data_IF_234087638061
#
_entry.id   IF_234087638061
#
_cell.length_a   1.000
_cell.length_b   1.000
_cell.length_c   1.000
_cell.angle_alpha   90.00
_cell.angle_beta   90.00
_cell.angle_gamma   90.00
#
_symmetry.space_group_name_H-M   'P 1'
#
loop_
_entity.id
_entity.type
_entity.pdbx_description
1 polymer ?
#
# COMPACT_ATOMS: atom_id res chain seq x y z
N UNK A 1 27.77 -42.95 -26.90
CA UNK A 1 26.55 -42.80 -27.08
C UNK A 1 25.84 -42.32 -25.79
N UNK A 2 25.49 -43.01 -24.76
CA UNK A 2 24.44 -42.29 -23.75
C UNK A 2 24.92 -40.89 -23.57
N UNK A 3 26.18 -40.00 -23.31
CA UNK A 3 26.89 -39.27 -23.15
C UNK A 3 26.19 -37.87 -24.09
N UNK A 4 26.03 -38.52 -25.58
CA UNK A 4 25.15 -37.25 -26.11
C UNK A 4 23.41 -37.36 -26.41
N UNK A 5 23.44 -38.15 -25.89
CA UNK A 5 21.52 -38.39 -25.71
C UNK A 5 21.48 -37.19 -24.43
N UNK A 6 22.39 -37.69 -23.49
CA UNK A 6 21.70 -36.59 -21.79
C UNK A 6 21.98 -35.48 -22.26
N UNK A 7 22.98 -34.90 -23.28
CA UNK A 7 23.51 -33.85 -23.43
C UNK A 7 22.21 -32.65 -24.48
N UNK A 8 21.47 -33.56 -24.90
CA UNK A 8 20.22 -33.39 -25.84
C UNK A 8 19.10 -33.43 -25.37
N UNK A 9 19.04 -33.74 -24.44
CA UNK A 9 18.01 -34.00 -23.01
C UNK A 9 17.89 -32.36 -22.38
N UNK A 10 19.17 -32.51 -21.72
CA UNK A 10 19.40 -31.34 -20.89
C UNK A 10 19.73 -30.00 -21.87
N UNK A 11 19.48 -30.16 -23.13
CA UNK A 11 19.99 -28.87 -23.65
C UNK A 11 18.14 -28.49 -24.27
N UNK A 12 17.54 -29.29 -24.43
CA UNK A 12 15.93 -29.34 -25.14
C UNK A 12 14.79 -28.54 -23.22
N UNK A 13 15.28 -29.53 -22.41
CA UNK A 13 14.91 -29.11 -21.02
C UNK A 13 15.55 -27.94 -20.70
N UNK A 14 16.46 -27.01 -20.79
CA UNK A 14 16.47 -25.92 -21.10
C UNK A 14 15.74 -24.95 -21.30
N UNK A 15 15.48 -25.27 -22.90
CA UNK A 15 14.97 -24.22 -23.74
C UNK A 15 13.50 -23.97 -23.65
N UNK A 16 12.78 -24.92 -23.24
CA UNK A 16 11.36 -25.43 -22.60
C UNK A 16 11.32 -24.86 -21.79
N UNK A 17 12.03 -24.88 -20.39
CA UNK A 17 11.80 -24.14 -18.78
C UNK A 17 11.86 -22.87 -19.14
N UNK A 18 12.03 -21.87 -19.84
CA UNK A 18 12.00 -20.31 -19.91
C UNK A 18 10.54 -19.98 -20.63
N UNK A 19 9.91 -20.93 -20.72
CA UNK A 19 8.32 -20.39 -21.56
C UNK A 19 7.87 -21.08 -20.60
N UNK A 20 7.95 -21.83 -19.88
CA UNK A 20 7.23 -22.52 -18.84
C UNK A 20 7.02 -21.70 -17.71
N UNK A 21 8.15 -21.24 -17.04
CA UNK A 21 8.28 -20.67 -15.78
C UNK A 21 7.38 -18.89 -16.54
N UNK A 22 7.13 -18.32 -17.19
CA UNK A 22 6.32 -16.98 -17.46
C UNK A 22 4.81 -17.40 -17.43
N UNK A 23 4.49 -19.13 -17.23
CA UNK A 23 3.26 -19.29 -17.31
C UNK A 23 2.80 -19.70 -16.07
N UNK A 24 3.91 -20.41 -14.96
CA UNK A 24 4.04 -20.50 -13.40
C UNK A 24 3.67 -19.30 -13.04
N UNK A 25 4.05 -18.05 -13.32
CA UNK A 25 4.06 -16.50 -12.30
C UNK A 25 2.64 -16.10 -12.56
N UNK A 26 1.90 -15.93 -13.84
CA UNK A 26 0.52 -15.61 -13.96
C UNK A 26 -0.18 -17.21 -13.14
N UNK A 27 0.03 -18.04 -13.13
CA UNK A 27 -0.64 -18.87 -12.44
C UNK A 27 -1.01 -18.64 -10.97
N UNK A 28 -0.06 -18.28 -10.37
CA UNK A 28 0.10 -18.14 -9.13
C UNK A 28 -0.28 -16.89 -8.37
N UNK A 29 -0.79 -16.34 -9.41
CA UNK A 29 -1.11 -14.73 -8.82
C UNK A 29 -3.09 -14.40 -8.48
N UNK A 30 -3.03 -15.81 -8.82
CA UNK A 30 -4.60 -16.49 -8.02
C UNK A 30 -5.15 -17.37 -7.20
N UNK A 31 -4.05 -17.31 -6.19
CA UNK A 31 -4.72 -17.87 -5.11
C UNK A 31 -5.18 -16.96 -4.36
N UNK A 32 -6.29 -16.43 -4.14
CA UNK A 32 -6.78 -15.67 -2.86
C UNK A 32 -6.19 -15.83 -1.86
N UNK A 33 -5.14 -14.23 -1.46
CA UNK A 33 -5.64 -13.92 -0.16
C UNK A 33 -6.88 -13.09 0.16
N UNK A 34 -7.01 -13.44 1.08
CA UNK A 34 -8.61 -12.50 1.47
C UNK A 34 -7.87 -11.24 2.00
N UNK A 35 -8.30 -10.02 0.87
CA UNK A 35 -8.20 -8.86 1.11
C UNK A 35 -8.35 -8.98 3.14
N UNK A 36 -6.68 -8.83 3.43
CA UNK A 36 -6.59 -8.51 4.82
C UNK A 36 -7.23 -7.03 4.81
N UNK A 37 -8.56 -6.98 5.16
CA UNK A 37 -9.20 -5.78 5.71
C UNK A 37 -8.72 -5.79 7.12
N UNK A 38 -7.25 -4.79 6.87
CA UNK A 38 -7.05 -3.59 8.29
C UNK A 38 -8.27 -2.86 8.35
N UNK A 39 -9.19 -3.08 8.58
CA UNK A 39 -9.76 -2.39 9.49
C UNK A 39 -8.70 -2.55 10.81
N UNK A 40 -7.53 -1.78 10.35
CA UNK A 40 -7.39 -0.37 11.21
C UNK A 40 -8.45 0.08 10.88
N UNK A 41 -9.57 0.66 12.09
CA UNK A 41 -10.23 1.77 12.24
C UNK A 41 -9.85 2.90 11.54
N UNK A 42 -10.22 2.86 10.11
CA UNK A 42 -10.18 4.24 9.34
C UNK A 42 -11.57 4.58 9.90
N UNK A 43 -12.08 5.30 10.64
CA UNK A 43 -13.75 5.62 10.98
C UNK A 43 -13.87 6.25 9.39
N UNK A 44 -14.67 5.54 9.04
CA UNK A 44 -15.73 6.05 7.71
C UNK A 44 -16.34 7.42 8.52
N UNK A 45 -15.99 8.92 7.73
CA UNK A 45 -16.18 9.76 8.81
C UNK A 45 -17.54 9.87 8.47
N UNK A 46 -18.45 9.46 9.41
CA UNK A 46 -19.97 10.12 9.95
C UNK A 46 -19.58 11.73 10.27
N UNK A 47 -20.17 11.71 8.59
CA UNK A 47 -20.34 13.62 8.34
C UNK A 47 -19.97 14.45 9.28
N UNK A 48 -18.92 14.55 10.02
CA UNK A 48 -18.89 15.63 10.85
C UNK A 48 -18.06 16.74 10.05
N UNK A 49 -18.65 18.26 10.15
CA UNK A 49 -18.72 18.76 9.34
C UNK A 49 -17.58 19.36 9.82
N UNK A 50 -16.00 19.62 9.48
CA UNK A 50 -14.87 19.83 9.75
C UNK A 50 -14.60 21.53 9.25
N UNK A 51 -14.71 22.47 10.10
CA UNK A 51 -14.55 23.52 9.47
C UNK A 51 -12.87 24.24 9.58
N UNK A 52 -12.64 24.94 8.95
CA UNK A 52 -11.22 25.78 9.48
C UNK A 52 -11.24 26.52 10.28
N UNK A 53 -10.95 26.56 11.43
CA UNK A 53 -11.57 27.49 12.93
C UNK A 53 -10.19 27.69 13.18
N UNK A 54 -8.70 27.77 12.19
CA UNK A 54 -7.69 28.05 12.75
C UNK A 54 -6.61 27.27 13.24
N UNK A 55 -7.47 25.97 13.58
CA UNK A 55 -6.24 25.11 14.20
C UNK A 55 -5.04 24.60 13.02
N UNK A 56 -4.12 25.19 13.72
CA UNK A 56 -2.90 24.32 12.59
C UNK A 56 -1.76 22.96 13.19
N UNK A 57 -1.81 22.52 14.03
CA UNK A 57 -1.00 21.89 15.13
C UNK A 57 -2.13 20.42 15.27
N UNK A 58 -0.96 19.30 15.13
CA UNK A 58 -2.23 17.76 16.12
C UNK A 58 -2.45 17.95 16.75
N UNK A 59 -1.46 18.65 17.94
CA UNK A 59 -2.41 18.38 19.85
C UNK A 59 -4.12 19.30 20.24
N UNK A 60 -4.11 20.02 18.45
CA UNK A 60 -5.79 20.47 18.23
C UNK A 60 -6.54 19.83 17.18
N UNK A 61 -6.13 18.77 16.99
CA UNK A 61 -7.07 17.71 16.22
C UNK A 61 -7.62 16.79 17.60
N UNK A 62 -8.52 15.82 17.04
CA UNK A 62 -8.86 14.90 17.56
C UNK A 62 -8.87 13.54 16.90
N UNK A 63 -8.23 13.19 15.51
CA UNK A 63 -8.35 12.10 15.08
C UNK A 63 -7.50 12.66 13.44
N UNK A 64 -7.14 11.50 13.09
CA UNK A 64 -5.97 11.41 12.07
C UNK A 64 -6.93 12.03 10.73
N UNK A 65 -8.17 10.98 10.44
CA UNK A 65 -9.50 11.70 9.60
C UNK A 65 -9.76 13.16 9.65
N UNK A 66 -9.72 13.77 10.72
CA UNK A 66 -9.76 15.57 11.08
C UNK A 66 -8.81 15.99 10.53
N UNK A 67 -7.33 15.44 10.74
CA UNK A 67 -5.86 16.14 10.79
C UNK A 67 -5.49 15.69 9.45
N UNK A 68 -6.21 15.11 8.17
CA UNK A 68 -5.69 14.54 7.10
C UNK A 68 -7.10 15.76 6.45
N UNK A 69 -8.45 16.08 6.97
CA UNK A 69 -9.05 16.80 6.41
C UNK A 69 -8.67 18.61 6.35
N UNK A 70 -8.18 18.53 7.63
CA UNK A 70 -7.48 20.01 7.73
C UNK A 70 -5.80 20.21 6.85
N UNK A 71 -5.30 19.06 6.75
CA UNK A 71 -4.09 19.08 5.51
C UNK A 71 -4.49 19.69 4.16
N UNK A 72 -5.30 19.35 3.66
CA UNK A 72 -6.69 19.02 2.24
C UNK A 72 -7.21 20.11 2.15
N UNK A 73 -7.76 20.83 3.45
CA UNK A 73 -9.01 21.63 2.80
C UNK A 73 -8.87 22.90 3.53
N UNK A 74 -8.04 23.01 4.65
CA UNK A 74 -7.88 24.30 5.15
C UNK A 74 -6.11 24.58 5.03
N UNK A 75 -5.93 26.18 4.86
CA UNK A 75 -4.60 26.62 4.14
C UNK A 75 -3.83 26.90 5.60
N UNK A 76 -2.13 26.94 5.29
CA UNK A 76 -1.84 26.87 6.63
C UNK A 76 -1.42 26.36 7.69
N UNK A 77 -1.86 25.08 7.20
CA UNK A 77 -1.95 23.85 8.56
C UNK A 77 -0.27 23.54 8.65
N UNK A 78 0.09 23.32 9.89
CA UNK A 78 1.77 22.93 10.00
C UNK A 78 1.96 21.54 10.47
N UNK A 79 1.06 20.60 10.31
CA UNK A 79 0.70 19.05 10.91
C UNK A 79 1.46 17.81 9.68
N UNK A 80 1.77 18.37 8.78
CA UNK A 80 2.79 17.30 7.60
C UNK A 80 4.04 18.06 7.68
N UNK A 81 4.95 17.59 8.50
CA UNK A 81 6.72 18.13 8.61
C UNK A 81 7.39 17.48 7.72
N UNK A 82 7.16 16.38 7.43
CA UNK A 82 7.77 15.71 6.21
C UNK A 82 7.31 15.86 4.67
N UNK A 83 6.49 16.41 4.97
CA UNK A 83 5.38 16.01 3.40
C UNK A 83 4.97 15.48 2.99
N UNK A 84 4.55 14.33 3.30
CA UNK A 84 4.72 13.05 2.45
C UNK A 84 2.70 12.66 2.51
N UNK A 85 2.14 13.78 3.13
CA UNK A 85 0.69 13.72 2.88
C UNK A 85 -0.16 12.96 4.00
N UNK A 86 0.79 12.67 5.17
CA UNK A 86 -0.22 12.11 6.17
C UNK A 86 0.30 13.20 7.50
N UNK A 87 -0.80 14.07 7.88
CA UNK A 87 -0.19 14.58 8.95
C UNK A 87 0.00 13.82 10.64
N UNK A 88 0.15 14.91 11.51
CA UNK A 88 -0.08 13.71 12.71
C UNK A 88 0.64 12.52 13.02
N UNK A 89 1.21 12.13 12.21
CA UNK A 89 1.73 10.35 12.35
C UNK A 89 2.06 10.25 13.78
N UNK A 90 2.47 11.02 14.61
CA UNK A 90 3.03 10.98 16.16
C UNK A 90 1.89 10.73 16.91
N UNK A 91 0.38 11.52 16.59
CA UNK A 91 -0.59 11.20 17.63
C UNK A 91 -1.62 11.01 17.15
N UNK A 92 -2.40 11.23 16.01
CA UNK A 92 -3.82 10.39 15.07
C UNK A 92 -3.51 9.36 14.54
N UNK A 93 -2.14 9.64 13.28
CA UNK A 93 -2.15 8.69 12.37
C UNK A 93 -0.95 7.81 13.09
N UNK A 94 -1.19 6.94 13.58
CA UNK A 94 -0.39 5.80 14.00
C UNK A 94 -1.01 4.19 13.77
#
# INVERSE_FOLDING_TARGET
MRILVLALLVFGAWKGYGHYQAKKLSAMESDKLPALNLTGNKPSPSAANFACDGRKYCSQMTSCAEATYFLKNCPGVKMDGNNDGVPCEQQWCR
#
